data_IF_041709562780
#
_entry.id   IF_041709562780
#
_cell.length_a   1.000
_cell.length_b   1.000
_cell.length_c   1.000
_cell.angle_alpha   90.00
_cell.angle_beta   90.00
_cell.angle_gamma   90.00
#
_symmetry.space_group_name_H-M   'P 1'
#
loop_
_entity.id
_entity.type
_entity.pdbx_description
1 polymer ?
#
# COMPACT_ATOMS: atom_id res chain seq x y z
N UNK A 1 35.66 4.37 29.69
CA UNK A 1 35.22 4.60 30.96
C UNK A 1 33.69 5.11 30.45
N UNK A 2 32.89 4.57 30.70
CA UNK A 2 31.20 4.54 30.26
C UNK A 2 30.82 4.73 29.11
N UNK A 3 30.36 3.49 27.99
CA UNK A 3 29.59 3.28 28.23
C UNK A 3 28.20 3.60 28.86
N UNK A 4 27.38 4.30 27.60
CA UNK A 4 26.09 4.21 28.41
C UNK A 4 24.67 4.81 27.14
N UNK A 5 24.12 3.23 26.77
CA UNK A 5 22.39 3.47 26.68
C UNK A 5 22.19 3.72 25.50
N UNK A 6 22.98 2.96 23.82
CA UNK A 6 22.14 2.80 22.51
C UNK A 6 20.83 1.93 22.73
N UNK A 7 21.05 1.01 24.34
CA UNK A 7 19.64 0.35 24.33
C UNK A 7 18.22 0.74 24.59
N UNK A 8 18.18 1.84 24.68
CA UNK A 8 16.40 2.35 25.04
C UNK A 8 15.89 3.17 24.15
N UNK A 9 16.34 3.20 22.88
CA UNK A 9 15.28 4.13 21.62
C UNK A 9 14.40 3.00 20.59
N UNK A 10 14.94 1.65 21.19
CA UNK A 10 14.06 0.89 20.08
C UNK A 10 12.62 0.41 20.54
N UNK A 11 11.63 1.55 21.36
CA UNK A 11 10.22 1.30 21.30
C UNK A 11 9.81 2.33 20.46
N UNK A 12 9.28 2.43 19.57
CA UNK A 12 8.06 2.85 18.78
C UNK A 12 8.70 3.22 17.16
N UNK A 13 9.13 1.86 16.27
CA UNK A 13 8.10 2.07 14.72
C UNK A 13 7.51 1.30 14.41
N UNK A 14 6.18 0.90 14.44
CA UNK A 14 6.05 -0.73 14.19
C UNK A 14 6.02 -0.34 12.69
N UNK A 15 6.89 -1.74 12.10
CA UNK A 15 7.02 -1.48 10.53
C UNK A 15 6.19 -2.05 9.82
N UNK A 16 5.77 -1.08 8.61
CA UNK A 16 4.33 -1.82 7.62
C UNK A 16 5.04 -2.98 7.02
N UNK A 17 4.42 -3.80 6.58
CA UNK A 17 4.24 -5.00 5.76
C UNK A 17 2.87 -5.33 5.13
N UNK A 18 2.30 -5.26 3.96
CA UNK A 18 1.67 -5.83 3.14
C UNK A 18 1.25 -5.25 1.91
N UNK A 19 2.60 -5.84 1.05
CA UNK A 19 2.02 -6.03 -0.45
C UNK A 19 2.87 -7.09 -0.93
N UNK A 20 2.28 -7.91 -1.85
CA UNK A 20 3.21 -9.15 -2.06
C UNK A 20 2.90 -10.41 -2.13
N UNK A 21 1.36 -10.93 -2.24
CA UNK A 21 1.08 -11.99 -2.42
C UNK A 21 0.00 -11.93 -3.52
N UNK A 22 0.17 -12.12 -4.86
CA UNK A 22 -0.71 -12.73 -5.93
C UNK A 22 -1.95 -13.97 -5.47
N UNK A 23 -2.75 -13.49 -5.34
CA UNK A 23 -4.40 -14.43 -5.02
C UNK A 23 -4.03 -15.58 -6.06
N UNK A 24 -3.68 -16.83 -5.71
CA UNK A 24 -4.09 -18.03 -5.96
C UNK A 24 -4.11 -18.90 -4.99
N UNK A 25 -5.31 -19.00 -4.14
CA UNK A 25 -5.71 -20.01 -3.44
C UNK A 25 -6.59 -20.53 -3.76
N UNK A 26 -6.81 -21.97 -4.65
CA UNK A 26 -7.59 -22.95 -4.73
C UNK A 26 -7.32 -23.82 -3.75
N UNK A 27 -7.95 -23.72 -2.27
CA UNK A 27 -8.25 -24.66 -1.71
C UNK A 27 -9.35 -24.13 0.07
N UNK A 28 -10.35 -25.08 -0.39
CA UNK A 28 -11.38 -25.21 0.95
C UNK A 28 -11.30 -26.36 1.79
N UNK A 29 -11.17 -27.13 2.76
CA UNK A 29 -10.91 -26.44 3.99
C UNK A 29 -10.15 -26.83 4.91
N UNK A 30 -9.20 -26.77 5.80
CA UNK A 30 -9.09 -27.08 6.87
C UNK A 30 -9.71 -26.12 8.11
N UNK A 31 -10.59 -27.06 9.28
CA UNK A 31 -11.53 -26.24 9.68
C UNK A 31 -10.34 -24.81 11.06
N UNK A 32 -10.27 -23.65 10.75
CA UNK A 32 -9.50 -22.93 11.25
C UNK A 32 -10.39 -22.00 12.11
N UNK A 33 -9.92 -22.35 13.60
CA UNK A 33 -10.51 -22.04 14.32
C UNK A 33 -10.02 -20.29 14.84
N UNK A 34 -11.21 -19.58 15.75
CA UNK A 34 -11.09 -18.64 16.63
C UNK A 34 -9.63 -18.32 17.44
N UNK A 35 -8.89 -19.67 17.22
CA UNK A 35 -7.57 -19.72 17.74
C UNK A 35 -6.22 -19.25 16.83
N UNK A 36 -6.60 -18.68 15.67
CA UNK A 36 -5.60 -18.28 14.65
C UNK A 36 -5.63 -17.03 15.04
N UNK A 37 -4.43 -16.60 15.70
CA UNK A 37 -4.58 -15.00 16.71
C UNK A 37 -3.44 -14.37 16.49
N UNK A 38 -2.74 -14.59 15.46
CA UNK A 38 -1.60 -13.73 15.17
C UNK A 38 -1.98 -12.69 13.74
N UNK A 39 -2.44 -13.46 12.83
CA UNK A 39 -2.50 -12.77 11.10
C UNK A 39 -4.12 -12.60 11.28
N UNK A 40 -4.24 -11.35 10.65
CA UNK A 40 -5.37 -10.80 9.66
C UNK A 40 -5.50 -11.00 8.03
N UNK A 41 -6.04 -11.01 7.43
CA UNK A 41 -6.02 -10.62 6.28
C UNK A 41 -7.68 -10.65 5.73
N UNK A 42 -7.35 -10.01 4.22
CA UNK A 42 -8.86 -10.00 3.48
C UNK A 42 -9.18 -11.31 3.11
N UNK A 43 -10.52 -11.54 2.83
CA UNK A 43 -11.31 -12.50 2.56
C UNK A 43 -11.49 -12.80 0.80
N UNK A 44 -11.13 -14.44 0.72
CA UNK A 44 -11.32 -14.86 -0.09
C UNK A 44 -12.64 -14.80 -0.85
N UNK A 45 -13.40 -13.95 -1.06
CA UNK A 45 -14.61 -13.88 -2.01
C UNK A 45 -14.50 -13.10 -2.54
N UNK A 46 -15.28 -13.34 -3.97
CA UNK A 46 -15.15 -12.18 -5.12
C UNK A 46 -15.32 -10.35 -4.73
N UNK A 47 -16.01 -10.29 -3.74
CA UNK A 47 -16.43 -8.79 -3.61
C UNK A 47 -14.95 -8.26 -2.05
N UNK A 48 -13.88 -9.06 -2.03
CA UNK A 48 -13.37 -9.01 -0.89
C UNK A 48 -11.96 -8.29 -1.92
N UNK A 49 -11.40 -6.65 -1.63
CA UNK A 49 -10.57 -5.98 -2.70
C UNK A 49 -9.62 -5.46 -1.32
N UNK A 50 -8.52 -5.34 -1.52
CA UNK A 50 -7.51 -4.71 -0.60
C UNK A 50 -7.71 -2.87 -0.82
N UNK A 51 -8.42 -2.41 -1.91
CA UNK A 51 -8.87 -1.61 -2.72
C UNK A 51 -9.96 -1.33 -3.56
N UNK A 52 -10.65 -0.50 -3.29
CA UNK A 52 -12.09 -0.37 -3.71
C UNK A 52 -12.31 1.34 -4.22
N UNK A 53 -12.77 1.51 -5.72
CA UNK A 53 -12.63 2.45 -6.46
C UNK A 53 -14.29 2.81 -6.10
N UNK A 54 -14.46 4.33 -5.97
CA UNK A 54 -15.49 4.72 -5.85
C UNK A 54 -15.55 6.33 -6.75
N UNK A 55 -16.86 6.12 -6.43
CA UNK A 55 -17.38 8.26 -6.95
C UNK A 55 -17.64 8.95 -5.84
N UNK A 56 -17.64 10.12 -5.68
CA UNK A 56 -18.08 11.07 -4.19
C UNK A 56 -19.95 10.21 -4.32
N UNK A 57 -20.40 10.24 -2.72
CA UNK A 57 -21.50 9.86 -2.42
C UNK A 57 -21.51 7.96 -2.80
N UNK A 58 -20.38 7.62 -3.27
CA UNK A 58 -19.94 6.05 -3.63
C UNK A 58 -20.11 5.25 -2.06
N UNK A 59 -20.15 4.49 -2.33
CA UNK A 59 -19.81 3.10 -1.04
C UNK A 59 -18.61 2.16 -1.23
N UNK A 60 -18.09 2.11 -0.51
CA UNK A 60 -16.73 0.85 -0.25
C UNK A 60 -17.26 -0.19 0.94
N UNK A 61 -16.66 -1.61 0.64
CA UNK A 61 -17.21 -2.72 1.84
C UNK A 61 -15.98 -3.34 1.73
N UNK A 62 -15.11 -3.10 3.24
CA UNK A 62 -14.18 -4.27 3.73
C UNK A 62 -14.45 -5.41 4.18
N UNK A 63 -13.55 -6.93 3.99
CA UNK A 63 -14.40 -7.64 4.12
C UNK A 63 -12.38 -8.20 5.21
N UNK A 64 -12.35 -8.56 6.36
CA UNK A 64 -11.38 -9.18 7.07
C UNK A 64 -11.46 -10.12 7.80
N UNK A 65 -10.48 -11.29 7.94
CA UNK A 65 -10.85 -12.15 9.21
C UNK A 65 -9.38 -12.77 9.77
N UNK A 66 -9.12 -13.79 10.45
CA UNK A 66 -8.12 -14.41 10.59
C UNK A 66 -7.55 -14.83 9.20
N UNK A 67 -6.18 -15.24 9.74
CA UNK A 67 -5.59 -16.10 8.83
C UNK A 67 -4.65 -16.69 9.34
N UNK A 68 -3.85 -17.17 8.61
CA UNK A 68 -2.33 -18.94 8.54
C UNK A 68 -1.53 -18.26 7.50
N UNK A 69 -0.46 -18.58 8.16
CA UNK A 69 0.57 -18.47 7.37
C UNK A 69 0.91 -19.53 6.96
N UNK A 70 0.74 -19.68 5.07
CA UNK A 70 0.91 -21.18 4.52
C UNK A 70 2.74 -21.81 4.76
N UNK A 71 2.69 -22.63 3.95
CA UNK A 71 3.70 -23.27 3.87
C UNK A 71 4.80 -21.98 2.82
N UNK A 72 4.52 -21.15 2.15
CA UNK A 72 5.22 -20.37 1.54
C UNK A 72 5.28 -18.89 1.77
N UNK A 73 4.90 -18.86 3.35
CA UNK A 73 4.29 -17.90 4.10
C UNK A 73 3.89 -16.45 3.37
N UNK A 74 2.56 -17.15 2.71
CA UNK A 74 1.40 -16.04 2.25
C UNK A 74 0.40 -16.20 3.34
N UNK A 75 -0.81 -15.16 3.33
CA UNK A 75 -1.62 -15.36 3.88
C UNK A 75 -2.50 -15.91 3.52
N UNK A 76 -2.97 -17.14 3.79
CA UNK A 76 -4.36 -17.82 3.85
C UNK A 76 -5.34 -17.79 4.70
N UNK A 77 -6.34 -16.35 4.53
CA UNK A 77 -7.49 -16.43 4.90
C UNK A 77 -8.43 -17.53 5.49
N UNK A 78 -8.40 -17.54 6.86
CA UNK A 78 -9.32 -18.64 7.30
C UNK A 78 -10.76 -18.45 8.25
N UNK A 79 -11.12 -16.77 8.32
CA UNK A 79 -12.31 -16.85 8.66
C UNK A 79 -12.28 -16.65 10.37
N UNK A 80 -13.68 -15.86 10.73
CA UNK A 80 -14.23 -16.40 12.12
C UNK A 80 -14.70 -17.61 12.11
N UNK A 81 -15.27 -18.45 13.39
CA UNK A 81 -16.40 -19.60 13.06
C UNK A 81 -17.69 -19.33 13.42
N UNK A 82 -17.82 -17.85 14.04
CA UNK A 82 -18.96 -17.42 14.05
C UNK A 82 -18.85 -16.18 14.01
N UNK A 83 -20.33 -15.45 13.24
CA UNK A 83 -20.32 -14.09 13.44
C UNK A 83 -20.73 -13.30 14.78
N UNK A 84 -20.94 -13.42 15.76
CA UNK A 84 -20.76 -12.66 17.13
C UNK A 84 -19.21 -12.60 17.30
N UNK A 85 -18.18 -13.65 16.28
CA UNK A 85 -16.84 -13.08 16.83
C UNK A 85 -16.18 -12.54 15.87
N UNK A 86 -16.65 -11.91 14.72
CA UNK A 86 -16.55 -11.46 13.65
C UNK A 86 -16.84 -9.97 14.43
N UNK A 87 -18.21 -9.93 14.38
CA UNK A 87 -18.16 -8.26 15.23
C UNK A 87 -17.91 -7.73 16.25
N UNK A 88 -16.91 -8.80 17.06
CA UNK A 88 -16.63 -8.20 18.34
C UNK A 88 -14.50 -8.55 18.37
N UNK A 89 -14.35 -8.90 17.61
CA UNK A 89 -12.95 -9.27 17.84
C UNK A 89 -12.03 -8.39 16.70
N UNK A 90 -12.66 -7.79 15.83
CA UNK A 90 -11.93 -6.46 14.88
C UNK A 90 -12.27 -4.82 15.66
N UNK A 91 -11.70 -4.29 15.43
CA UNK A 91 -10.98 -2.83 15.87
C UNK A 91 -11.23 -2.35 14.44
N UNK A 92 -11.51 -1.39 13.99
CA UNK A 92 -11.63 -0.94 12.38
C UNK A 92 -11.43 0.77 13.18
N UNK A 93 -10.20 1.43 12.55
CA UNK A 93 -9.98 2.57 12.55
C UNK A 93 -9.82 3.70 11.33
N UNK A 94 -9.71 4.75 11.03
CA UNK A 94 -10.10 5.42 9.99
C UNK A 94 -8.68 6.52 10.26
N UNK A 95 -7.44 6.19 9.36
CA UNK A 95 -6.33 7.03 9.55
C UNK A 95 -5.79 8.12 8.59
N UNK A 96 -6.41 8.03 7.33
CA UNK A 96 -5.70 9.27 6.34
C UNK A 96 -7.57 9.48 5.17
N UNK A 97 -7.53 10.66 5.10
CA UNK A 97 -8.62 11.72 4.37
C UNK A 97 -9.66 11.17 5.18
N UNK A 98 -9.80 11.19 6.11
CA UNK A 98 -11.10 10.95 6.46
C UNK A 98 -12.37 12.17 6.54
N UNK A 99 -11.79 13.32 6.64
CA UNK A 99 -12.96 14.66 6.14
C UNK A 99 -13.59 13.72 4.72
N UNK A 100 -13.51 13.09 3.85
CA UNK A 100 -14.39 12.59 2.95
C UNK A 100 -15.40 11.43 3.29
N UNK A 101 -15.27 11.41 4.40
CA UNK A 101 -16.57 10.12 4.79
C UNK A 101 -17.77 10.77 5.46
N UNK A 102 -18.67 10.12 5.05
CA UNK A 102 -19.80 11.02 5.29
C UNK A 102 -20.34 9.96 6.44
N UNK A 103 -20.63 8.89 6.60
CA UNK A 103 -20.35 7.64 7.70
C UNK A 103 -20.20 6.47 7.99
N UNK A 104 -19.74 5.68 8.46
CA UNK A 104 -19.22 4.13 8.55
C UNK A 104 -20.45 2.99 9.40
N UNK A 105 -20.28 1.88 8.38
CA UNK A 105 -20.75 0.92 9.34
C UNK A 105 -20.16 -0.40 9.54
N UNK A 106 -19.92 -1.06 10.29
CA UNK A 106 -19.24 -2.14 10.97
C UNK A 106 -20.30 -3.12 10.92
N UNK A 107 -20.03 -4.88 10.44
CA UNK A 107 -20.74 -5.52 10.19
C UNK A 107 -20.09 -7.09 10.21
N UNK A 108 -20.98 -7.81 9.53
CA UNK A 108 -20.42 -9.24 9.47
C UNK A 108 -20.93 -10.10 8.12
N UNK A 109 -20.18 -10.71 7.89
CA UNK A 109 -20.97 -11.20 6.71
C UNK A 109 -20.27 -13.05 6.75
N UNK A 110 -21.35 -14.08 6.49
CA UNK A 110 -21.13 -15.25 6.37
C UNK A 110 -20.05 -15.01 4.82
N UNK A 111 -18.98 -16.06 5.29
CA UNK A 111 -18.29 -15.90 3.87
C UNK A 111 -18.58 -17.65 3.27
N UNK A 112 -18.82 -18.65 4.27
CA UNK A 112 -19.09 -19.98 3.39
C UNK A 112 -19.76 -20.58 4.90
N UNK A 113 -20.32 -21.77 5.09
CA UNK A 113 -20.68 -22.34 6.23
C UNK A 113 -19.97 -22.32 7.18
N UNK A 114 -20.02 -21.85 8.81
CA UNK A 114 -19.31 -21.88 9.79
C UNK A 114 -17.60 -20.72 9.09
N UNK A 115 -18.02 -20.03 8.58
CA UNK A 115 -16.88 -19.06 8.32
C UNK A 115 -17.34 -17.98 7.96
N UNK A 116 -16.88 -16.49 9.14
CA UNK A 116 -17.45 -15.62 8.87
C UNK A 116 -16.50 -14.39 8.75
N UNK A 117 -16.45 -12.97 8.08
CA UNK A 117 -15.40 -12.16 8.08
C UNK A 117 -16.46 -10.62 8.77
N UNK A 118 -15.15 -10.23 9.73
CA UNK A 118 -15.83 -8.71 10.02
C UNK A 118 -16.17 -7.66 8.91
N UNK A 119 -17.13 -6.98 8.47
CA UNK A 119 -17.21 -6.00 7.18
C UNK A 119 -17.19 -4.85 8.06
N UNK A 120 -16.49 -3.79 7.11
CA UNK A 120 -16.37 -2.21 7.67
C UNK A 120 -16.98 -1.48 6.11
N UNK A 121 -18.22 -0.77 5.95
CA UNK A 121 -18.46 0.07 4.91
C UNK A 121 -18.43 1.38 4.77
N UNK A 122 -17.68 2.15 4.31
CA UNK A 122 -17.06 3.63 4.09
C UNK A 122 -18.03 3.76 3.46
N UNK A 123 -18.89 5.01 3.51
CA UNK A 123 -19.72 6.34 2.67
C UNK A 123 -19.21 6.81 2.71
N UNK A 124 -18.68 7.46 1.07
CA UNK A 124 -18.34 8.62 1.16
C UNK A 124 -19.22 9.75 0.62
N UNK A 125 -18.53 10.95 1.01
CA UNK A 125 -19.73 12.13 0.98
C UNK A 125 -19.62 12.36 -0.59
N UNK A 126 -20.82 12.63 -0.66
CA UNK A 126 -21.30 13.66 -2.09
C UNK A 126 -20.15 14.57 -2.65
N UNK A 127 -19.83 15.24 -1.65
CA UNK A 127 -18.91 16.45 -2.16
C UNK A 127 -18.22 16.09 -2.07
N UNK A 128 -16.87 15.00 -1.18
CA UNK A 128 -15.79 14.67 -1.93
C UNK A 128 -14.68 15.03 -2.79
N UNK A 129 -13.83 15.49 -2.22
CA UNK A 129 -12.40 15.85 -3.56
C UNK A 129 -11.85 14.53 -3.93
N UNK A 130 -11.38 13.90 -5.02
CA UNK A 130 -10.63 13.04 -5.49
C UNK A 130 -9.13 12.78 -4.46
N UNK A 131 -9.08 11.30 -4.11
CA UNK A 131 -7.64 11.20 -3.39
C UNK A 131 -8.31 9.97 -2.60
N UNK A 132 -7.62 9.25 -2.04
CA UNK A 132 -7.56 8.27 -0.96
C UNK A 132 -7.83 8.43 0.38
N UNK A 133 -8.89 7.46 0.76
CA UNK A 133 -8.96 7.31 2.47
C UNK A 133 -8.66 6.08 2.79
N UNK A 134 -7.82 5.85 3.92
CA UNK A 134 -7.17 4.30 4.53
C UNK A 134 -8.35 4.01 5.64
N UNK A 135 -8.59 3.11 5.86
CA UNK A 135 -9.38 2.51 6.94
C UNK A 135 -8.00 1.06 7.22
N UNK A 136 -8.31 1.37 8.65
CA UNK A 136 -7.25 -0.29 9.36
C UNK A 136 -7.97 -0.90 9.95
N UNK A 137 -8.03 -2.34 9.67
CA UNK A 137 -8.45 -3.54 10.78
C UNK A 137 -7.47 -3.89 11.49
N UNK A 138 -7.45 -3.94 12.55
CA UNK A 138 -6.89 -4.57 14.05
C UNK A 138 -7.68 -5.41 14.61
N UNK A 139 -6.97 -6.61 15.17
CA UNK A 139 -7.61 -7.51 16.06
C UNK A 139 -7.54 -7.02 17.35
N UNK A 140 -9.25 -6.76 17.89
CA UNK A 140 -9.22 -6.49 19.30
C UNK A 140 -8.03 -6.64 20.30
N UNK A 141 -7.63 -5.51 21.07
CA UNK A 141 -6.95 -5.63 22.20
C UNK A 141 -5.46 -6.23 21.64
N UNK A 142 -5.19 -6.04 20.60
CA UNK A 142 -3.89 -6.09 20.01
C UNK A 142 -3.29 -4.52 19.52
N UNK A 143 -1.81 -4.41 19.49
CA UNK A 143 -1.21 -3.40 18.64
C UNK A 143 -0.31 -3.77 17.56
N UNK A 144 0.47 -4.63 17.50
CA UNK A 144 1.06 -5.43 16.91
C UNK A 144 0.34 -5.51 15.30
N UNK A 145 0.95 -4.97 14.68
CA UNK A 145 0.94 -5.22 12.38
C UNK A 145 0.57 -5.89 12.35
N UNK A 146 1.01 -7.57 12.61
CA UNK A 146 0.80 -8.79 12.11
C UNK A 146 -0.97 -9.24 12.71
N UNK A 147 -1.33 -8.47 13.50
CA UNK A 147 -2.37 -8.55 14.08
C UNK A 147 -3.90 -7.42 13.46
N UNK A 148 -3.42 -6.86 12.24
CA UNK A 148 -3.85 -5.82 11.33
C UNK A 148 -3.60 -5.79 9.92
N UNK A 149 -4.28 -5.12 9.55
CA UNK A 149 -4.29 -4.94 7.79
C UNK A 149 -4.96 -3.66 7.24
N UNK A 150 -4.35 -2.67 6.49
CA UNK A 150 -4.89 -1.90 5.73
C UNK A 150 -5.71 -1.88 4.41
N UNK A 151 -6.87 -1.03 4.10
CA UNK A 151 -7.48 -1.17 3.15
C UNK A 151 -7.61 0.41 2.40
N UNK A 152 -7.51 0.56 1.45
CA UNK A 152 -8.01 2.30 0.69
C UNK A 152 -9.38 1.86 0.31
N UNK A 153 -9.52 3.60 0.24
CA UNK A 153 -10.77 3.59 -0.79
C UNK A 153 -10.72 4.68 -1.74
N UNK A 154 -10.27 4.05 -3.04
CA UNK A 154 -9.78 5.10 -3.94
C UNK A 154 -11.27 6.16 -4.86
N UNK A 155 -11.11 7.30 -3.76
CA UNK A 155 -12.58 8.27 -4.63
C UNK A 155 -11.83 8.70 -5.68
N UNK A 156 -12.46 8.59 -6.57
CA UNK A 156 -12.20 9.11 -7.97
C UNK A 156 -13.16 10.71 -8.26
N UNK A 157 -12.15 11.59 -8.92
CA UNK A 157 -13.19 12.82 -9.26
C UNK A 157 -13.59 12.98 -10.87
N UNK A 158 -14.34 13.65 -10.87
CA UNK A 158 -15.16 14.17 -12.16
C UNK A 158 -14.30 14.47 -13.07
N UNK A 159 -12.96 15.18 -12.74
CA UNK A 159 -12.06 15.69 -13.50
C UNK A 159 -10.36 15.67 -13.18
N UNK A 160 -10.16 14.80 -14.26
CA UNK A 160 -8.12 14.69 -13.93
C UNK A 160 -7.84 15.97 -13.92
N UNK A 161 -6.72 15.47 -12.68
CA UNK A 161 -6.06 16.54 -12.19
C UNK A 161 -4.72 15.97 -11.96
N UNK A 162 -3.35 16.78 -11.50
CA UNK A 162 -1.92 16.92 -11.47
C UNK A 162 -1.33 17.31 -10.68
N UNK A 163 -0.25 16.48 -10.23
CA UNK A 163 0.53 17.62 -9.38
C UNK A 163 2.10 18.04 -9.77
N UNK A 164 2.94 19.31 -9.50
CA UNK A 164 3.81 20.15 -10.07
C UNK A 164 5.03 20.04 -9.42
N UNK A 165 5.96 20.18 -9.38
CA UNK A 165 7.48 20.46 -9.03
C UNK A 165 7.57 18.97 -8.03
N UNK A 166 7.28 17.65 -8.93
CA UNK A 166 7.68 16.87 -8.53
C UNK A 166 8.77 16.09 -8.62
N UNK A 167 9.65 15.91 -7.68
CA UNK A 167 10.83 15.08 -7.59
C UNK A 167 10.81 14.09 -7.49
N UNK A 168 11.75 12.89 -7.64
CA UNK A 168 11.48 11.59 -8.10
C UNK A 168 13.13 10.98 -7.84
N UNK A 169 13.25 10.30 -6.62
CA UNK A 169 14.79 9.45 -6.91
C UNK A 169 14.55 7.88 -6.77
N UNK A 170 15.45 7.72 -7.39
CA UNK A 170 15.47 5.88 -7.35
C UNK A 170 16.73 5.16 -7.18
N UNK A 171 16.49 4.46 -6.04
CA UNK A 171 17.82 3.58 -5.62
C UNK A 171 17.90 1.75 -5.51
N UNK A 172 18.82 1.11 -5.57
CA UNK A 172 19.22 0.44 -5.65
C UNK A 172 20.33 -0.13 -4.93
N UNK A 173 19.15 -0.62 -3.88
CA UNK A 173 20.16 -1.07 -2.44
C UNK A 173 20.11 -2.41 -2.38
N UNK A 174 20.03 -3.22 -3.39
CA UNK A 174 19.97 -4.62 -3.43
C UNK A 174 20.79 -5.48 -4.07
N UNK A 175 21.57 -4.65 -5.04
CA UNK A 175 21.99 -5.65 -5.99
C UNK A 175 23.45 -5.29 -6.04
N UNK A 176 23.73 -4.78 -5.43
CA UNK A 176 25.06 -4.20 -4.95
C UNK A 176 25.63 -3.17 -5.91
N UNK A 177 25.01 -3.17 -6.79
CA UNK A 177 25.48 -2.10 -7.84
C UNK A 177 25.41 -0.31 -7.71
N UNK A 178 24.65 -0.32 -6.83
CA UNK A 178 24.70 1.17 -6.51
C UNK A 178 23.99 1.86 -7.68
N UNK A 179 23.08 1.62 -8.44
CA UNK A 179 22.44 2.19 -9.53
C UNK A 179 21.30 3.03 -8.59
N UNK A 180 21.09 4.35 -9.52
CA UNK A 180 20.60 5.75 -9.06
C UNK A 180 19.76 6.18 -9.66
N UNK A 181 18.87 6.86 -9.92
CA UNK A 181 17.93 7.52 -11.34
C UNK A 181 17.55 8.79 -10.18
N UNK A 182 17.28 10.19 -11.02
CA UNK A 182 16.98 11.41 -10.21
C UNK A 182 16.01 11.82 -11.22
N UNK A 183 14.71 12.24 -11.27
CA UNK A 183 14.10 12.96 -12.23
C UNK A 183 13.44 14.58 -11.24
N UNK A 184 13.43 15.57 -11.88
CA UNK A 184 12.84 17.15 -11.27
C UNK A 184 12.01 18.00 -11.75
N UNK A 185 11.65 18.53 -10.88
CA UNK A 185 10.58 19.75 -11.54
C UNK A 185 9.34 18.63 -12.26
N UNK A 186 8.85 18.00 -12.11
CA UNK A 186 8.08 16.55 -13.42
C UNK A 186 6.54 17.45 -12.93
N UNK A 187 5.65 17.35 -14.04
CA UNK A 187 4.21 17.71 -14.12
C UNK A 187 3.52 16.09 -13.61
N UNK A 188 3.31 15.39 -13.07
CA UNK A 188 2.61 14.32 -12.91
C UNK A 188 1.17 14.71 -13.09
N UNK A 189 0.91 13.70 -14.44
CA UNK A 189 -0.58 13.47 -14.50
C UNK A 189 -1.31 12.09 -13.98
N UNK A 190 -2.74 12.55 -14.02
CA UNK A 190 -3.09 11.68 -13.60
C UNK A 190 -3.75 10.07 -14.66
N UNK A 191 -3.76 9.19 -14.42
CA UNK A 191 -3.07 7.67 -14.87
C UNK A 191 -4.26 8.12 -16.37
N UNK A 192 -5.94 8.34 -16.06
CA UNK A 192 -6.63 8.91 -17.12
C UNK A 192 -6.51 9.73 -18.29
N UNK A 193 -5.63 10.61 -17.74
CA UNK A 193 -5.13 12.03 -18.89
C UNK A 193 -4.47 11.21 -19.32
N UNK A 194 -3.36 10.34 -19.18
CA UNK A 194 -1.97 10.01 -19.99
C UNK A 194 -2.25 8.60 -20.73
N UNK A 195 -2.76 8.70 -21.89
CA UNK A 195 -3.45 7.08 -22.83
C UNK A 195 -1.85 6.69 -22.89
N UNK A 196 -1.32 6.58 -22.67
CA UNK A 196 0.49 6.04 -22.48
C UNK A 196 0.50 5.26 -20.75
N UNK A 197 0.15 5.88 -19.77
CA UNK A 197 0.67 5.62 -18.34
C UNK A 197 0.11 4.25 -18.14
N UNK A 198 1.22 3.45 -17.60
CA UNK A 198 1.17 2.51 -16.77
C UNK A 198 0.22 1.77 -16.51
N UNK A 199 -0.59 2.80 -15.79
CA UNK A 199 -1.66 2.26 -14.70
C UNK A 199 -3.26 2.96 -15.69
N UNK A 200 -3.35 3.28 -17.11
CA UNK A 200 -4.16 3.97 -17.45
C UNK A 200 -5.61 2.84 -17.74
N UNK A 201 -6.39 2.91 -17.33
CA UNK A 201 -7.59 1.95 -17.44
C UNK A 201 -7.45 0.86 -16.01
N UNK A 202 -6.53 1.18 -15.12
CA UNK A 202 -6.10 -0.27 -14.19
C UNK A 202 -7.10 0.17 -12.95
N UNK A 203 -8.44 -1.11 -13.18
CA UNK A 203 -9.16 -0.90 -11.95
C UNK A 203 -8.47 -0.72 -10.25
N UNK A 204 -7.02 -1.28 -10.39
CA UNK A 204 -7.03 -1.39 -9.07
C UNK A 204 -6.10 -0.06 -8.64
N UNK A 205 -6.19 0.87 -9.46
CA UNK A 205 -5.49 2.61 -9.15
C UNK A 205 -6.11 3.60 -9.44
N UNK A 206 -5.49 4.73 -9.05
CA UNK A 206 -6.39 5.66 -9.19
C UNK A 206 -6.61 6.24 -10.54
N UNK A 207 -7.67 6.78 -11.14
CA UNK A 207 -8.00 7.30 -12.49
C UNK A 207 -7.80 9.08 -12.90
N UNK A 208 -8.42 9.50 -11.47
CA UNK A 208 -8.28 10.82 -11.55
C UNK A 208 -7.75 12.07 -10.94
N UNK A 209 -6.70 11.15 -10.45
CA UNK A 209 -5.36 12.19 -10.07
C UNK A 209 -4.11 11.70 -9.84
N UNK A 210 -3.02 12.96 -9.54
CA UNK A 210 -2.01 12.45 -9.85
C UNK A 210 -1.45 11.48 -8.59
N UNK A 211 -1.17 10.09 -9.08
CA UNK A 211 -0.67 9.42 -7.76
C UNK A 211 1.22 9.01 -7.56
N UNK A 212 1.93 8.94 -6.77
CA UNK A 212 3.69 8.48 -6.50
C UNK A 212 4.03 7.68 -7.97
N UNK A 213 2.78 6.63 -8.33
CA UNK A 213 2.88 5.67 -9.29
C UNK A 213 3.25 6.79 -10.30
N UNK A 214 2.32 7.22 -10.73
CA UNK A 214 1.95 7.94 -11.94
C UNK A 214 4.00 8.85 -12.58
N UNK A 215 4.41 8.93 -11.58
CA UNK A 215 6.17 9.64 -11.57
C UNK A 215 6.66 8.50 -12.56
N UNK A 216 6.49 7.39 -12.22
CA UNK A 216 7.39 6.20 -13.08
C UNK A 216 7.40 6.85 -14.80
N UNK A 217 6.30 7.47 -14.69
CA UNK A 217 5.20 7.64 -16.54
C UNK A 217 6.07 8.71 -16.73
N UNK A 218 6.71 9.67 -15.95
CA UNK A 218 7.85 10.84 -16.31
C UNK A 218 8.85 10.21 -16.82
N UNK A 219 9.76 9.38 -15.46
CA UNK A 219 10.83 8.93 -15.74
C UNK A 219 11.05 8.27 -16.98
N UNK A 220 10.23 7.26 -17.72
CA UNK A 220 9.92 6.77 -18.94
C UNK A 220 10.37 7.53 -20.19
N UNK A 221 9.23 8.63 -19.78
CA UNK A 221 8.95 9.62 -21.08
C UNK A 221 10.55 10.36 -21.07
N UNK A 222 11.35 10.87 -20.21
CA UNK A 222 12.34 11.27 -20.19
C UNK A 222 13.65 10.62 -20.02
N UNK A 223 13.39 9.20 -19.96
CA UNK A 223 14.74 8.38 -20.44
C UNK A 223 15.69 8.32 -18.70
N UNK A 224 14.54 8.99 -17.30
CA UNK A 224 15.41 8.81 -16.23
C UNK A 224 15.51 7.18 -15.85
N UNK A 225 14.86 6.77 -16.12
CA UNK A 225 14.85 5.09 -16.12
C UNK A 225 14.47 4.50 -17.54
N UNK A 226 15.48 3.16 -17.45
CA UNK A 226 14.78 2.79 -19.18
C UNK A 226 13.57 1.63 -19.56
N UNK A 227 13.25 1.39 -18.62
CA UNK A 227 11.87 0.43 -18.56
C UNK A 227 11.48 0.41 -16.90
N UNK A 228 9.97 0.06 -17.08
CA UNK A 228 9.12 -0.59 -15.70
C UNK A 228 8.07 -1.19 -16.20
N UNK A 229 7.54 -2.25 -15.23
CA UNK A 229 6.08 -2.74 -15.36
C UNK A 229 5.33 -2.85 -13.96
N UNK A 230 3.33 -2.58 -14.15
CA UNK A 230 3.07 -2.86 -13.18
C UNK A 230 2.29 -4.33 -13.20
N UNK A 231 1.80 -4.60 -12.28
CA UNK A 231 0.88 -6.02 -11.38
C UNK A 231 -0.17 -5.73 -10.57
N UNK A 232 -1.19 -5.64 -11.27
CA UNK A 232 -2.46 -5.63 -9.84
C UNK A 232 -2.63 -4.18 -9.37
N UNK A 233 -1.63 -3.10 -9.65
CA UNK A 233 -2.02 -1.55 -9.43
C UNK A 233 -0.73 -1.55 -8.72
N UNK A 234 0.23 -2.52 -8.87
CA UNK A 234 1.50 -2.43 -8.35
C UNK A 234 2.49 -2.13 -9.01
N UNK A 235 3.54 -1.19 -8.95
CA UNK A 235 4.84 -1.42 -9.63
C UNK A 235 5.66 -2.24 -9.31
N UNK A 236 5.82 -3.29 -10.36
CA UNK A 236 6.33 -4.84 -10.36
C UNK A 236 7.91 -4.82 -10.68
N UNK A 237 8.13 -4.04 -11.69
CA UNK A 237 9.30 -3.93 -11.20
C UNK A 237 9.97 -2.80 -12.21
N UNK A 238 11.53 -2.15 -12.02
CA UNK A 238 11.65 -1.03 -12.51
C UNK A 238 13.30 -1.60 -13.07
N UNK A 239 13.62 -0.67 -14.47
CA UNK A 239 15.02 -1.15 -15.29
C UNK A 239 15.39 0.18 -15.15
N UNK A 240 16.65 0.47 -14.19
CA UNK A 240 17.33 1.29 -14.18
C UNK A 240 18.39 1.49 -15.27
N UNK A 241 19.07 2.60 -15.67
CA UNK A 241 20.10 2.69 -16.25
C UNK A 241 21.56 2.80 -15.77
N UNK A 242 22.48 2.16 -16.38
CA UNK A 242 23.97 1.99 -15.43
C UNK A 242 25.18 3.30 -16.11
N UNK A 243 26.12 2.86 -15.34
CA UNK A 243 26.83 4.60 -15.36
C UNK A 243 27.52 4.44 -17.12
N UNK A 244 27.03 3.38 -17.94
CA UNK A 244 27.53 3.73 -19.62
C UNK A 244 25.76 4.08 -20.01
N UNK A 245 25.13 4.04 -19.25
CA UNK A 245 23.72 4.14 -20.22
C UNK A 245 23.00 3.15 -20.77
N UNK A 246 23.89 2.13 -20.17
CA UNK A 246 22.61 1.02 -20.24
C UNK A 246 21.55 0.47 -19.51
N UNK A 247 20.97 -0.23 -19.92
CA UNK A 247 19.46 -1.12 -19.10
C UNK A 247 19.81 -1.96 -17.92
N UNK A 248 19.98 -2.13 -16.92
CA UNK A 248 20.11 -2.58 -15.97
C UNK A 248 19.13 -4.25 -16.28
N UNK A 249 18.60 -4.52 -16.90
CA UNK A 249 17.11 -4.92 -17.12
C UNK A 249 16.53 -4.72 -16.15
N UNK A 250 14.72 -5.41 -15.84
CA UNK A 250 13.68 -5.08 -14.83
C UNK A 250 14.31 -5.64 -13.50
N UNK A 251 13.76 -5.02 -12.80
CA UNK A 251 14.24 -5.21 -11.68
C UNK A 251 13.52 -5.41 -10.32
N UNK A 252 12.64 -7.31 -10.51
CA UNK A 252 11.11 -7.51 -10.19
C UNK A 252 11.30 -7.79 -8.55
N UNK A 253 10.45 -7.99 -7.66
CA UNK A 253 10.48 -8.38 -6.58
C UNK A 253 10.60 -9.67 -5.90
N UNK A 254 10.67 -10.56 -5.04
CA UNK A 254 10.90 -11.89 -5.13
C UNK A 254 11.16 -12.07 -3.38
N UNK A 255 11.48 -13.18 -2.85
CA UNK A 255 11.57 -13.46 -1.09
C UNK A 255 13.25 -14.18 -1.53
N UNK A 256 13.77 -13.73 -0.33
CA UNK A 256 15.39 -14.49 0.37
C UNK A 256 14.88 -15.21 1.47
N UNK A 257 15.58 -15.71 2.42
CA UNK A 257 15.93 -16.07 3.47
C UNK A 257 15.51 -15.01 4.32
N UNK A 258 16.48 -13.84 4.23
CA UNK A 258 16.51 -12.62 4.88
C UNK A 258 15.02 -11.63 4.93
N UNK A 259 14.08 -12.22 4.01
CA UNK A 259 12.82 -11.57 3.52
C UNK A 259 12.15 -11.24 2.33
N UNK A 260 11.41 -10.75 2.20
CA UNK A 260 10.82 -9.94 1.01
C UNK A 260 11.52 -8.52 0.46
N UNK A 261 11.91 -8.75 -1.31
CA UNK A 261 12.42 -7.58 -1.73
C UNK A 261 12.11 -7.54 -2.76
N UNK A 262 12.04 -5.85 -3.68
CA UNK A 262 11.66 -5.22 -4.21
C UNK A 262 11.34 -3.89 -4.25
N UNK A 263 10.08 -3.01 -5.05
CA UNK A 263 10.74 -1.56 -5.29
C UNK A 263 9.73 -1.58 -4.01
N UNK A 264 10.37 -0.42 -2.96
CA UNK A 264 9.37 0.20 -1.65
C UNK A 264 9.28 1.45 -2.20
N UNK A 265 8.47 2.05 -2.19
CA UNK A 265 8.40 3.66 -2.23
C UNK A 265 7.89 4.54 -0.93
N UNK A 266 8.12 5.68 -0.43
CA UNK A 266 7.52 6.63 -0.52
C UNK A 266 7.83 8.22 -0.21
N UNK A 267 6.80 9.15 0.11
CA UNK A 267 6.73 10.95 -0.38
C UNK A 267 7.19 11.09 0.83
N UNK A 268 8.19 12.25 0.33
CA UNK A 268 8.99 13.67 1.25
C UNK A 268 8.28 14.44 0.91
N UNK A 269 7.81 15.22 1.83
CA UNK A 269 6.81 16.71 1.91
C UNK A 269 7.46 17.39 2.50
N UNK A 270 7.46 18.56 2.63
CA UNK A 270 8.45 19.71 2.99
C UNK A 270 9.52 18.99 3.72
N UNK A 271 10.18 18.15 2.87
CA UNK A 271 11.97 17.68 3.77
C UNK A 271 11.51 16.35 5.49
N UNK A 272 10.36 16.12 4.85
CA UNK A 272 9.29 14.78 5.96
C UNK A 272 8.80 13.65 5.09
N UNK A 273 9.39 12.90 5.67
CA UNK A 273 8.05 11.44 5.33
C UNK A 273 7.05 11.63 5.77
N UNK A 274 6.38 11.43 4.71
CA UNK A 274 4.28 11.41 4.80
C UNK A 274 4.30 9.72 5.18
N UNK A 275 4.11 9.37 6.18
CA UNK A 275 3.84 7.88 7.16
C UNK A 275 2.74 7.34 6.16
N UNK A 276 1.39 8.07 6.32
CA UNK A 276 0.97 7.08 5.27
C UNK A 276 1.05 6.36 3.74
N UNK A 277 2.23 7.09 2.87
CA UNK A 277 2.64 6.42 2.08
C UNK A 277 3.12 4.76 2.08
N UNK A 278 3.67 4.74 3.39
CA UNK A 278 3.69 2.93 3.51
C UNK A 278 2.97 2.29 3.14
N UNK A 279 1.82 2.96 3.63
CA UNK A 279 0.65 1.69 3.86
C UNK A 279 -0.86 1.99 3.02
N UNK A 280 -0.65 3.24 1.98
CA UNK A 280 -1.35 3.31 0.47
C UNK A 280 0.09 2.55 -0.16
N UNK A 281 -1.06 1.98 -1.35
CA UNK A 281 -0.29 1.61 -2.38
C UNK A 281 -0.28 2.95 -3.74
N UNK A 282 1.00 2.79 -4.04
CA UNK A 282 1.83 3.60 -4.80
C UNK A 282 0.91 4.87 -6.04
N UNK A 283 -0.01 3.64 -6.66
CA UNK A 283 -0.98 4.36 -7.62
C UNK A 283 -2.40 4.29 -6.99
N UNK A 284 -2.39 4.63 -5.82
CA UNK A 284 -3.44 5.45 -4.72
C UNK A 284 -3.03 6.19 -4.31
N UNK A 285 -1.70 6.78 -3.74
CA UNK A 285 -1.68 7.85 -2.86
C UNK A 285 -1.80 9.34 -3.98
N UNK A 286 -2.23 10.11 -3.36
CA UNK A 286 -2.52 11.58 -3.52
C UNK A 286 -1.22 12.75 -3.47
N UNK A 287 -0.65 12.89 -4.62
CA UNK A 287 0.48 13.63 -4.85
C UNK A 287 0.03 15.03 -4.35
N UNK A 288 0.78 15.85 -3.58
CA UNK A 288 0.69 17.50 -4.03
C UNK A 288 2.04 18.05 -4.73
N UNK A 289 1.66 19.64 -5.05
CA UNK A 289 2.33 19.90 -5.56
C UNK A 289 3.69 20.24 -4.77
N UNK A 290 5.18 19.91 -5.21
CA UNK A 290 6.76 19.87 -4.56
C UNK A 290 6.70 18.70 -4.09
N UNK A 291 5.88 17.76 -3.77
CA UNK A 291 6.28 16.24 -3.35
C UNK A 291 7.49 15.72 -4.04
N UNK A 292 8.30 14.98 -2.93
CA UNK A 292 9.21 14.11 -3.56
C UNK A 292 9.51 12.80 -3.23
N UNK A 293 8.90 11.88 -4.56
CA UNK A 293 8.42 10.39 -4.22
C UNK A 293 9.79 9.43 -4.38
N UNK A 294 10.47 8.66 -3.78
CA UNK A 294 11.57 7.89 -3.74
C UNK A 294 10.92 6.99 -3.42
N UNK A 295 11.96 6.09 -4.51
CA UNK A 295 11.75 4.92 -5.07
C UNK A 295 13.07 3.67 -4.13
N UNK A 296 13.14 2.66 -3.31
CA UNK A 296 14.17 2.07 -2.96
C UNK A 296 13.58 0.22 -3.22
N UNK A 297 14.81 0.20 -4.23
CA UNK A 297 15.01 -1.48 -4.53
C UNK A 297 16.07 -1.63 -3.58
N UNK A 298 14.71 -2.64 -2.76
CA UNK A 298 15.70 -3.64 -1.73
C UNK A 298 15.14 -4.11 -0.41
N UNK A 299 15.63 -5.16 0.30
CA UNK A 299 14.81 -5.68 1.84
C UNK A 299 13.61 -4.59 2.02
N UNK A 300 12.35 -5.06 2.87
CA UNK A 300 11.07 -4.42 3.32
C UNK A 300 12.03 -3.76 4.76
N UNK A 301 12.96 -4.46 5.18
CA UNK A 301 13.32 -3.88 6.07
C UNK A 301 14.88 -2.85 5.55
N UNK A 302 15.11 -2.40 4.82
CA UNK A 302 15.81 -1.62 4.06
C UNK A 302 15.32 -0.31 4.12
N UNK A 303 14.62 -0.64 3.53
CA UNK A 303 13.35 0.61 3.04
C UNK A 303 13.15 1.20 3.98
N UNK A 304 12.34 0.22 4.95
CA UNK A 304 12.37 0.70 6.46
C UNK A 304 13.11 2.04 7.42
N UNK A 305 13.91 1.17 7.49
CA UNK A 305 15.67 2.10 8.04
C UNK A 305 15.70 3.34 7.06
N UNK A 306 15.71 3.07 5.54
CA UNK A 306 16.00 4.06 4.80
C UNK A 306 14.68 5.56 5.22
N UNK A 307 13.34 5.53 5.27
CA UNK A 307 12.46 6.06 5.44
C UNK A 307 12.40 6.74 7.11
N UNK A 308 13.28 6.22 7.40
CA UNK A 308 12.94 6.25 9.39
C UNK A 308 13.96 7.03 9.70
N UNK A 309 14.91 7.25 8.57
CA UNK A 309 16.33 8.40 8.73
C UNK A 309 15.38 10.18 8.93
N UNK A 310 14.02 10.24 8.23
CA UNK A 310 13.75 11.13 8.17
C UNK A 310 12.81 12.07 9.20
N UNK A 311 12.48 12.69 9.56
CA UNK A 311 11.24 13.23 10.55
C UNK A 311 10.08 13.05 9.69
N UNK A 312 9.07 12.99 10.20
CA UNK A 312 7.63 12.82 10.39
C UNK A 312 6.82 13.82 9.62
N UNK A 313 6.18 13.79 8.32
CA UNK A 313 5.39 14.78 8.71
C UNK A 313 4.25 14.71 9.10
N UNK A 314 3.74 15.97 9.69
CA UNK A 314 2.45 15.91 10.25
C UNK A 314 1.31 15.48 9.34
N UNK A 315 0.94 14.21 9.28
CA UNK A 315 -0.39 14.13 8.74
C UNK A 315 -2.07 14.38 9.62
N UNK A 316 -2.65 15.43 9.31
CA UNK A 316 -4.27 15.79 9.59
C UNK A 316 -4.92 16.73 9.11
#
# INVERSE_FOLDING_TARGET
>A
MKSKNIKNLLKRVASVTLAGALVLSTGIPAKASTSDNMYMTKATNTDSAWTETVAPGGTATFYVGPAKLNAYGYYDYTGFDKDTDAAAEVTWTKEYNTSKISSTTAGTAKIAEGNYASTYTVNVAENATAGPIRVHAQRKGKTNIENGCDFVVVVEGSTNTQATGINVEAYDLFTGNDYTAFGNDYTVESANANLNALFHNNANAAQSYATAANTIDNMLADGTIADATESYGYVDAISLNDGNGGATGLLAGGKTEAGYYGWQYGVIRDEKYVASSAVISASAFDLKDGDTVIWVYGLQSTATEFFGAYDVYPEN
#
